data_IF_759064264447
#
_entry.id   IF_759064264447
#
_cell.length_a   1.000
_cell.length_b   1.000
_cell.length_c   1.000
_cell.angle_alpha   90.00
_cell.angle_beta   90.00
_cell.angle_gamma   90.00
#
_symmetry.space_group_name_H-M   'P 1'
#
loop_
_entity.id
_entity.type
_entity.pdbx_description
1 polymer ?
#
# COMPACT_ATOMS: atom_id res chain seq x y z
N UNK A 1 -6.76 11.32 -22.77
CA UNK A 1 -7.10 11.90 -21.15
C UNK A 1 -8.48 11.89 -20.59
N UNK A 2 -9.14 13.09 -21.13
CA UNK A 2 -10.72 13.25 -20.43
C UNK A 2 -11.71 12.00 -20.27
N UNK A 3 -11.85 11.25 -21.58
CA UNK A 3 -12.44 10.11 -21.42
C UNK A 3 -12.23 9.28 -20.36
N UNK A 4 -11.17 8.83 -20.66
CA UNK A 4 -10.11 7.74 -19.50
C UNK A 4 -10.54 8.32 -18.19
N UNK A 5 -10.68 9.65 -17.90
CA UNK A 5 -10.44 9.96 -16.29
C UNK A 5 -11.97 10.26 -16.23
N UNK A 6 -13.27 10.29 -16.85
CA UNK A 6 -14.93 9.89 -17.04
C UNK A 6 -14.89 8.01 -16.61
N UNK A 7 -14.29 7.16 -17.32
CA UNK A 7 -14.43 6.00 -17.31
C UNK A 7 -14.20 5.06 -16.23
N UNK A 8 -13.07 6.00 -15.82
CA UNK A 8 -12.34 5.28 -13.89
C UNK A 8 -13.42 6.22 -12.65
N UNK A 9 -13.61 7.42 -13.27
CA UNK A 9 -15.00 7.62 -12.11
C UNK A 9 -16.40 6.82 -11.99
N UNK A 10 -16.59 6.50 -13.13
CA UNK A 10 -18.10 5.31 -13.24
C UNK A 10 -17.82 4.29 -12.53
N UNK A 11 -16.95 3.65 -13.04
CA UNK A 11 -16.20 2.47 -12.19
C UNK A 11 -16.12 2.60 -11.09
N UNK A 12 -15.38 3.95 -10.16
CA UNK A 12 -15.74 3.65 -8.99
C UNK A 12 -16.80 4.33 -7.82
N UNK A 13 -17.51 4.66 -8.75
CA UNK A 13 -18.98 5.37 -8.42
C UNK A 13 -19.74 4.18 -8.29
N UNK A 14 -19.96 3.40 -9.47
CA UNK A 14 -20.90 2.34 -10.13
C UNK A 14 -20.32 0.97 -9.21
N UNK A 15 -19.25 0.97 -8.38
CA UNK A 15 -18.61 -0.18 -8.09
C UNK A 15 -19.05 -1.88 -8.89
N UNK A 16 -19.53 -1.79 -10.00
CA UNK A 16 -19.99 -2.86 -10.83
C UNK A 16 -19.00 -3.53 -11.55
N UNK A 17 -17.64 -3.06 -11.74
CA UNK A 17 -16.68 -3.21 -12.69
C UNK A 17 -15.21 -2.92 -12.06
N UNK A 18 -14.56 -3.94 -11.59
CA UNK A 18 -13.01 -3.52 -11.14
C UNK A 18 -12.20 -3.64 -12.75
N UNK A 19 -11.53 -2.44 -13.09
CA UNK A 19 -10.53 -2.41 -14.20
C UNK A 19 -9.02 -2.71 -13.73
N UNK A 20 -8.98 -4.26 -14.12
CA UNK A 20 -7.29 -4.90 -13.86
C UNK A 20 -5.93 -3.97 -14.46
N UNK A 21 -6.22 -3.72 -15.62
CA UNK A 21 -5.28 -3.17 -16.40
C UNK A 21 -5.03 -1.84 -16.03
N UNK A 22 -6.10 -1.03 -15.88
CA UNK A 22 -5.86 0.04 -14.88
C UNK A 22 -5.26 0.20 -13.42
N UNK A 23 -5.96 -0.38 -12.54
CA UNK A 23 -5.14 -1.01 -11.11
C UNK A 23 -3.65 -1.22 -11.40
N UNK A 24 -3.59 -2.22 -12.42
CA UNK A 24 -1.96 -2.78 -12.85
C UNK A 24 -0.64 -1.41 -12.90
N UNK A 25 -1.51 -0.79 -14.11
CA UNK A 25 -0.78 0.81 -14.61
C UNK A 25 -0.63 1.52 -13.17
N UNK A 26 -1.42 2.09 -12.47
CA UNK A 26 -1.67 3.40 -11.68
C UNK A 26 -0.58 2.51 -10.11
N UNK A 27 -0.61 1.13 -10.54
CA UNK A 27 0.34 0.52 -9.38
C UNK A 27 1.58 0.22 -9.57
N UNK A 28 1.61 -0.30 -10.97
CA UNK A 28 3.77 -0.28 -11.88
C UNK A 28 4.16 1.17 -11.44
N UNK A 29 3.30 2.13 -11.76
CA UNK A 29 3.49 4.25 -11.70
C UNK A 29 4.30 4.42 -10.40
N UNK A 30 3.59 3.69 -8.99
CA UNK A 30 3.88 3.77 -7.84
C UNK A 30 2.78 4.97 -7.10
N UNK A 31 1.44 5.06 -8.46
CA UNK A 31 0.66 6.12 -8.16
C UNK A 31 0.03 5.86 -6.53
N UNK A 32 0.40 6.02 -5.50
CA UNK A 32 0.01 5.01 -4.03
C UNK A 32 -1.28 5.63 -3.73
N UNK A 33 -1.79 7.02 -3.89
CA UNK A 33 -2.83 8.15 -3.38
C UNK A 33 -3.90 7.61 -4.48
N UNK A 34 -3.61 6.80 -5.77
CA UNK A 34 -4.78 6.88 -6.22
C UNK A 34 -5.42 4.95 -6.51
N UNK A 35 -3.91 4.42 -6.45
CA UNK A 35 -4.07 3.15 -5.86
C UNK A 35 -5.24 2.48 -4.82
N UNK A 36 -4.75 3.85 -3.71
CA UNK A 36 -5.69 3.02 -2.87
C UNK A 36 -7.23 3.87 -2.86
N UNK A 37 -7.18 5.23 -3.49
CA UNK A 37 -8.43 5.74 -3.99
C UNK A 37 -9.38 4.97 -4.79
N UNK A 38 -8.80 4.02 -5.87
CA UNK A 38 -9.51 3.17 -6.93
C UNK A 38 -9.99 2.17 -5.94
N UNK A 39 -8.86 1.26 -5.23
CA UNK A 39 -9.29 -0.02 -4.33
C UNK A 39 -10.68 -0.13 -3.42
N UNK A 40 -10.52 1.75 -2.70
CA UNK A 40 -11.37 1.96 -1.54
C UNK A 40 -13.09 2.02 -1.97
N UNK A 41 -13.02 1.81 -3.59
CA UNK A 41 -14.50 2.05 -4.50
C UNK A 41 -14.92 0.70 -3.81
N UNK A 42 -14.30 -0.21 -3.85
CA UNK A 42 -14.77 -1.88 -4.17
C UNK A 42 -14.86 -2.41 -2.56
N UNK A 43 -13.62 -1.87 -1.86
CA UNK A 43 -13.46 -2.74 -0.69
C UNK A 43 -12.79 -1.76 0.62
N UNK A 44 -13.17 -2.14 1.42
CA UNK A 44 -12.01 -1.73 2.98
C UNK A 44 -11.60 -2.23 3.53
N UNK A 45 -10.75 -2.21 4.86
CA UNK A 45 -9.81 -2.90 5.28
C UNK A 45 -10.76 -4.03 6.88
N UNK A 46 -11.68 -3.01 6.55
CA UNK A 46 -12.99 -4.24 7.68
C UNK A 46 -13.44 -4.99 7.22
N UNK A 47 -13.80 -5.06 5.75
CA UNK A 47 -14.86 -5.66 5.00
C UNK A 47 -14.41 -7.46 4.62
N UNK A 48 -13.20 -7.53 4.91
CA UNK A 48 -12.26 -9.06 5.08
C UNK A 48 -10.95 -9.25 4.95
N UNK A 49 -10.49 -10.63 5.47
CA UNK A 49 -9.30 -10.48 5.75
C UNK A 49 -8.07 -10.48 4.09
N UNK A 50 -8.67 -10.47 3.19
CA UNK A 50 -8.01 -10.58 2.04
C UNK A 50 -8.09 -8.91 1.59
N UNK A 51 -9.31 -8.10 2.00
CA UNK A 51 -8.75 -6.55 1.65
C UNK A 51 -8.02 -6.15 2.72
N UNK A 52 -8.04 -6.76 3.57
CA UNK A 52 -6.63 -6.07 4.85
C UNK A 52 -5.53 -6.39 4.60
N UNK A 53 -5.07 -7.58 3.77
CA UNK A 53 -3.85 -8.06 3.37
C UNK A 53 -3.47 -7.07 1.83
N UNK A 54 -4.56 -6.56 1.04
CA UNK A 54 -3.88 -5.84 -0.05
C UNK A 54 -3.82 -5.11 0.20
N UNK A 55 -4.32 -3.73 1.02
CA UNK A 55 -3.53 -2.83 1.45
C UNK A 55 -2.43 -2.58 2.60
N UNK A 56 -2.31 -3.85 2.83
CA UNK A 56 -1.12 -4.18 3.49
C UNK A 56 0.11 -3.43 2.62
N UNK A 57 -0.51 -4.65 1.89
CA UNK A 57 0.60 -5.20 0.65
C UNK A 57 1.12 -3.45 -0.08
N UNK A 58 0.24 -2.93 -0.11
CA UNK A 58 0.45 -1.55 -0.80
C UNK A 58 1.19 -0.53 -0.34
N UNK A 59 0.87 -0.14 1.28
CA UNK A 59 1.06 0.23 2.19
C UNK A 59 2.55 0.25 2.66
N UNK A 60 3.07 -1.09 2.88
CA UNK A 60 4.59 -1.64 3.12
C UNK A 60 5.17 -1.29 1.56
N UNK A 61 4.79 -1.67 0.66
CA UNK A 61 5.30 -1.17 -0.57
C UNK A 61 5.69 0.37 -0.51
N UNK A 62 5.21 0.99 -0.43
CA UNK A 62 4.93 2.77 -0.40
C UNK A 62 6.14 3.15 0.75
N UNK A 63 5.89 2.16 1.75
CA UNK A 63 6.90 2.65 2.78
C UNK A 63 8.33 1.85 2.72
N UNK A 64 8.82 0.77 1.63
CA UNK A 64 10.25 0.32 1.88
C UNK A 64 10.34 1.45 0.37
N UNK A 65 9.89 1.78 -0.41
CA UNK A 65 10.27 2.50 -1.30
C UNK A 65 10.52 3.88 -0.79
N UNK A 66 9.72 4.53 0.20
CA UNK A 66 10.73 5.64 0.89
C UNK A 66 11.73 5.34 1.74
N UNK A 67 12.15 4.34 2.06
CA UNK A 67 12.99 3.77 2.78
C UNK A 67 14.46 3.92 1.62
N UNK A 68 14.08 3.04 0.53
CA UNK A 68 15.02 3.42 -0.52
C UNK A 68 15.61 3.92 -0.93
N UNK A 69 14.69 5.46 -0.78
CA UNK A 69 15.14 6.67 -1.24
C UNK A 69 15.77 7.53 -0.23
N UNK A 70 16.22 6.75 1.28
CA UNK A 70 16.71 7.52 1.93
C UNK A 70 15.82 8.43 2.37
N UNK A 71 14.26 8.36 1.94
CA UNK A 71 13.41 9.61 2.87
C UNK A 71 13.09 8.96 4.00
N UNK A 72 13.79 9.20 4.95
CA UNK A 72 13.00 8.50 6.70
C UNK A 72 12.56 9.58 6.79
N UNK A 73 11.53 10.53 7.00
CA UNK A 73 10.75 11.70 7.56
C UNK A 73 9.59 11.14 6.81
N UNK A 74 9.54 10.71 5.74
CA UNK A 74 8.45 10.13 4.57
C UNK A 74 7.92 8.85 5.05
N UNK A 75 8.70 7.75 5.23
CA UNK A 75 9.13 6.52 6.18
C UNK A 75 8.46 6.95 6.92
N UNK A 76 8.73 7.16 8.07
CA UNK A 76 7.94 7.33 9.38
C UNK A 76 6.58 8.27 9.41
N UNK A 77 6.20 9.57 8.66
CA UNK A 77 4.77 9.64 8.27
C UNK A 77 3.85 8.36 7.76
N UNK A 78 4.60 7.23 6.81
CA UNK A 78 3.60 6.04 6.28
C UNK A 78 3.84 5.47 7.66
N UNK A 79 4.33 5.23 7.66
CA UNK A 79 4.80 4.11 9.36
C UNK A 79 3.62 4.24 10.30
N UNK A 80 3.27 5.73 10.34
CA UNK A 80 2.60 6.26 11.74
C UNK A 80 1.11 6.01 11.10
N UNK A 81 0.87 7.08 9.62
CA UNK A 81 -0.36 6.98 9.37
C UNK A 81 -1.01 5.96 8.88
N UNK A 82 -0.33 5.13 7.60
CA UNK A 82 -0.50 4.24 6.92
C UNK A 82 -0.82 2.96 7.25
N UNK A 83 0.46 2.63 7.94
CA UNK A 83 0.95 0.86 9.09
C UNK A 83 0.20 1.14 10.05
N UNK A 84 -0.06 1.98 11.04
CA UNK A 84 -0.34 1.48 12.41
C UNK A 84 -1.36 1.02 12.65
N UNK A 85 -2.37 1.26 11.64
CA UNK A 85 -3.59 0.33 11.74
C UNK A 85 -3.62 -1.04 12.12
N UNK A 86 -2.44 -1.66 11.53
CA UNK A 86 -2.31 -3.24 11.01
C UNK A 86 -2.31 -3.25 12.54
N UNK A 87 -1.41 -2.83 13.55
CA UNK A 87 -0.92 -3.26 14.80
C UNK A 87 -1.96 -4.23 15.36
N UNK A 88 -3.35 -4.04 15.67
CA UNK A 88 -3.98 -4.54 15.96
C UNK A 88 -4.45 -5.91 15.10
N UNK A 89 -3.94 -5.80 13.81
CA UNK A 89 -4.22 -7.14 13.49
C UNK A 89 -3.06 -8.48 13.23
N UNK A 90 -2.08 -7.75 13.65
CA UNK A 90 -0.42 -8.40 13.97
C UNK A 90 0.64 -7.82 14.62
N UNK A 91 0.40 -8.53 16.04
CA UNK A 91 1.24 -7.70 16.92
C UNK A 91 2.28 -7.73 16.99
N UNK A 92 3.81 -8.46 16.26
CA UNK A 92 4.84 -7.77 15.92
C UNK A 92 5.10 -7.03 14.55
N UNK A 93 4.44 -6.73 13.73
CA UNK A 93 4.24 -6.01 12.27
C UNK A 93 5.06 -5.21 12.09
N UNK A 94 4.23 -4.52 12.94
CA UNK A 94 4.61 -2.62 13.26
C UNK A 94 6.17 -2.59 14.20
N UNK A 95 6.03 -3.74 14.78
CA UNK A 95 7.81 -3.16 15.64
C UNK A 95 8.74 -3.89 14.54
N UNK A 96 8.68 -5.08 13.79
CA UNK A 96 9.41 -5.21 12.61
C UNK A 96 9.46 -4.23 11.58
N UNK A 97 8.74 -3.52 11.21
CA UNK A 97 8.62 -2.37 10.19
C UNK A 97 9.51 -1.39 10.70
N UNK A 98 9.09 -1.13 11.99
CA UNK A 98 10.10 0.11 12.81
C UNK A 98 11.33 -0.17 12.58
N UNK A 99 11.57 -1.49 12.90
CA UNK A 99 13.41 -1.61 13.00
C UNK A 99 14.05 -1.56 11.71
N UNK A 100 13.45 -1.36 10.54
CA UNK A 100 13.61 -1.46 9.29
C UNK A 100 14.42 0.26 9.25
N UNK A 101 14.13 1.12 9.75
CA UNK A 101 14.21 2.42 9.71
C UNK A 101 15.74 2.98 10.30
N UNK A 102 16.19 1.88 11.30
CA UNK A 102 17.40 2.20 11.93
C UNK A 102 18.20 1.43 10.87
N UNK A 103 18.23 0.66 10.00
CA UNK A 103 18.74 0.14 9.18
C UNK A 103 19.49 0.76 7.81
N UNK A 104 20.89 0.49 7.87
CA UNK A 104 21.53 1.27 6.59
C UNK A 104 20.95 0.86 5.52
N UNK A 105 20.47 -0.79 5.50
CA UNK A 105 19.80 -1.06 3.97
C UNK A 105 18.74 -2.13 4.58
N UNK A 106 17.80 -1.99 4.39
CA UNK A 106 16.69 -2.84 4.89
C UNK A 106 16.96 -4.16 4.10
N UNK A 107 17.49 -4.40 2.71
CA UNK A 107 17.57 -5.66 1.77
C UNK A 107 18.31 -6.68 2.55
N UNK A 108 18.78 -6.15 3.76
CA UNK A 108 19.40 -7.78 4.59
C UNK A 108 19.26 -8.14 5.67
N UNK A 109 17.50 -7.83 5.94
CA UNK A 109 16.61 -8.55 6.70
C UNK A 109 16.02 -9.50 6.15
N UNK A 110 16.12 -10.77 7.25
CA UNK A 110 15.73 -12.18 6.50
C UNK A 110 14.22 -12.34 6.16
N UNK A 111 13.33 -11.20 7.18
CA UNK A 111 12.22 -11.49 7.15
C UNK A 111 11.27 -11.18 5.75
N UNK A 112 12.22 -10.15 4.75
CA UNK A 112 11.66 -9.54 3.64
C UNK A 112 12.06 -10.91 2.62
N UNK A 113 13.32 -11.68 2.74
CA UNK A 113 13.37 -12.74 2.17
C UNK A 113 12.46 -13.86 1.86
N UNK A 114 11.43 -13.63 3.02
CA UNK A 114 10.39 -15.18 2.69
C UNK A 114 9.17 -14.41 2.12
N UNK A 115 9.21 -13.89 1.09
CA UNK A 115 8.59 -12.81 0.02
C UNK A 115 8.92 -13.07 -0.82
N UNK A 116 9.67 -13.08 -1.52
CA UNK A 116 10.59 -12.92 -2.84
C UNK A 116 10.58 -14.22 -3.48
#
# INVERSE_FOLDING_TARGET
MLNQMLEFRLEQESKIFFNWNYFEEIVINGEWKRVEKYLSAFTNLKDNRYSAKIFFLIRRQKYLEALDSNDHERAVNILWDDLAVFSALQENIYVELAELIALKNFRQEKFLCEFQ
#
